data_IF_638247943371
#
_entry.id   IF_638247943371
#
_cell.length_a   1.000
_cell.length_b   1.000
_cell.length_c   1.000
_cell.angle_alpha   90.00
_cell.angle_beta   90.00
_cell.angle_gamma   90.00
#
_symmetry.space_group_name_H-M   'P 1'
#
loop_
_entity.id
_entity.type
_entity.pdbx_description
1 polymer ?
#
# COMPACT_ATOMS: atom_id res chain seq x y z
N UNK A 1 -32.74 19.21 -22.79
CA UNK A 1 -32.31 18.49 -23.29
C UNK A 1 -30.92 17.80 -22.68
N UNK A 2 -30.36 16.91 -21.97
CA UNK A 2 -29.38 16.39 -21.22
C UNK A 2 -28.92 15.79 -22.38
N UNK A 3 -27.39 16.15 -22.93
CA UNK A 3 -26.83 15.43 -23.55
C UNK A 3 -25.57 14.83 -22.91
N UNK A 4 -25.45 13.56 -23.13
CA UNK A 4 -24.52 12.55 -23.01
C UNK A 4 -23.92 12.23 -21.16
N UNK A 5 -24.85 11.52 -20.42
CA UNK A 5 -24.02 10.49 -19.71
C UNK A 5 -22.99 9.43 -20.88
N UNK A 6 -21.49 9.66 -20.70
CA UNK A 6 -20.86 8.88 -21.81
C UNK A 6 -21.48 7.54 -21.77
N UNK A 7 -21.36 7.16 -22.97
CA UNK A 7 -21.19 5.65 -23.73
C UNK A 7 -20.20 4.65 -23.51
N UNK A 8 -20.21 3.62 -22.40
CA UNK A 8 -19.96 2.77 -22.10
C UNK A 8 -18.83 2.08 -23.40
N UNK A 9 -17.63 2.25 -23.24
CA UNK A 9 -16.88 0.73 -22.70
C UNK A 9 -15.52 1.18 -21.99
N UNK A 10 -14.75 2.40 -22.72
CA UNK A 10 -13.03 2.22 -22.20
C UNK A 10 -12.98 2.45 -20.77
N UNK A 11 -14.18 2.29 -19.95
CA UNK A 11 -13.68 2.51 -18.43
C UNK A 11 -14.59 1.40 -17.72
N UNK A 12 -14.80 0.84 -18.44
CA UNK A 12 -15.91 -0.17 -17.91
C UNK A 12 -15.26 -1.25 -17.07
N UNK A 13 -15.60 -1.79 -15.83
CA UNK A 13 -14.83 -2.72 -14.96
C UNK A 13 -14.61 -3.66 -15.70
N UNK A 14 -15.92 -3.83 -16.40
CA UNK A 14 -16.18 -5.44 -17.08
C UNK A 14 -14.86 -5.83 -18.02
N UNK A 15 -14.96 -4.81 -19.11
CA UNK A 15 -14.48 -4.65 -20.00
C UNK A 15 -12.74 -5.30 -20.01
N UNK A 16 -12.39 -4.42 -19.05
CA UNK A 16 -10.49 -4.71 -18.59
C UNK A 16 -10.05 -5.08 -17.27
N UNK A 17 -9.63 -5.80 -16.94
CA UNK A 17 -9.14 -6.27 -15.76
C UNK A 17 -8.22 -5.05 -15.36
N UNK A 18 -7.95 -4.45 -14.20
CA UNK A 18 -7.24 -3.01 -13.88
C UNK A 18 -6.46 -3.75 -12.47
N UNK A 19 -5.20 -2.93 -12.09
CA UNK A 19 -4.28 -2.66 -11.37
C UNK A 19 -5.03 -1.98 -10.67
N UNK A 20 -5.62 -2.63 -9.29
CA UNK A 20 -6.33 -1.64 -8.17
C UNK A 20 -5.75 -1.58 -7.20
N UNK A 21 -5.01 -0.52 -6.60
CA UNK A 21 -4.58 0.13 -5.73
C UNK A 21 -5.45 -0.06 -4.17
N UNK A 22 -6.19 -0.83 -3.95
CA UNK A 22 -7.08 -0.61 -3.39
C UNK A 22 -6.52 -1.78 -1.77
N UNK A 23 -5.81 -0.82 -0.90
CA UNK A 23 -5.83 -0.94 0.69
C UNK A 23 -3.95 -1.76 0.80
N UNK A 24 -3.57 -1.11 -0.84
CA UNK A 24 -2.19 -1.01 -0.44
C UNK A 24 -1.28 0.40 -0.98
N UNK A 25 0.10 0.84 -0.45
CA UNK A 25 0.43 1.79 -1.02
C UNK A 25 -0.21 2.19 -2.78
N UNK A 26 -0.64 3.31 -2.93
CA UNK A 26 -0.62 3.85 -4.22
C UNK A 26 0.14 3.99 -5.07
N UNK A 27 -0.09 3.51 -6.36
CA UNK A 27 1.30 3.84 -7.72
C UNK A 27 1.21 5.35 -7.46
N UNK A 28 2.84 5.75 -7.67
CA UNK A 28 3.40 6.77 -8.21
C UNK A 28 3.11 7.42 -9.84
N UNK A 29 2.77 8.42 -9.80
CA UNK A 29 2.49 9.24 -10.94
C UNK A 29 2.86 10.77 -10.66
N UNK A 30 4.28 11.30 -11.70
CA UNK A 30 4.26 12.11 -11.77
C UNK A 30 3.82 13.41 -12.67
N UNK A 31 2.85 14.15 -12.56
CA UNK A 31 2.38 14.62 -13.82
C UNK A 31 2.92 16.27 -13.72
N UNK A 32 3.59 16.66 -14.89
CA UNK A 32 4.19 18.12 -14.80
C UNK A 32 4.49 18.66 -13.53
N UNK A 33 5.89 17.68 -12.92
CA UNK A 33 6.13 17.62 -11.53
C UNK A 33 5.49 17.99 -10.33
N UNK A 34 4.19 17.13 -10.33
CA UNK A 34 3.04 17.11 -9.43
C UNK A 34 2.92 15.63 -9.33
N UNK A 35 3.53 15.14 -7.80
CA UNK A 35 2.95 13.85 -7.38
C UNK A 35 2.06 13.43 -7.12
N UNK A 36 1.31 12.84 -7.95
CA UNK A 36 0.18 12.29 -7.66
C UNK A 36 0.41 10.28 -7.36
N UNK A 37 -1.32 10.37 -6.57
CA UNK A 37 -1.67 9.03 -5.75
C UNK A 37 -2.39 8.01 -6.73
N UNK A 38 -1.74 7.46 -7.66
CA UNK A 38 -2.96 6.24 -8.70
C UNK A 38 -3.32 5.51 -7.80
N UNK A 39 -4.53 5.56 -8.33
CA UNK A 39 -6.05 4.12 -7.19
C UNK A 39 -6.13 3.69 -7.97
N UNK A 40 -6.33 3.50 -9.54
CA UNK A 40 -6.44 2.20 -10.58
C UNK A 40 -5.52 2.69 -12.09
N UNK A 41 -5.42 1.66 -12.07
CA UNK A 41 -4.31 1.65 -14.05
C UNK A 41 -5.22 0.36 -14.69
N UNK A 42 -5.27 1.04 -15.60
CA UNK A 42 -5.78 0.08 -16.99
C UNK A 42 -5.28 0.64 -18.45
N UNK A 43 -5.55 0.00 -19.02
CA UNK A 43 -5.19 -0.16 -20.87
C UNK A 43 -5.85 1.24 -21.08
N UNK A 44 -7.43 1.47 -20.51
CA UNK A 44 -7.91 2.77 -20.68
C UNK A 44 -7.71 3.44 -20.21
N UNK A 45 -7.12 3.81 -19.44
CA UNK A 45 -7.12 4.83 -18.42
C UNK A 45 -6.05 4.70 -17.43
N UNK A 46 -6.13 5.61 -16.44
CA UNK A 46 -6.12 5.39 -15.00
C UNK A 46 -6.43 7.01 -14.02
N UNK A 47 -6.64 6.56 -12.85
CA UNK A 47 -7.29 7.56 -11.84
C UNK A 47 -6.58 8.16 -10.52
N UNK A 48 -6.33 9.12 -10.47
CA UNK A 48 -5.24 9.66 -9.39
C UNK A 48 -6.41 10.25 -8.31
N UNK A 49 -6.28 10.22 -7.05
CA UNK A 49 -6.51 10.27 -5.73
C UNK A 49 -5.74 10.94 -4.84
N UNK A 50 -6.13 11.89 -4.01
CA UNK A 50 -6.70 13.27 -4.79
C UNK A 50 -6.41 13.53 -5.79
N UNK A 51 -7.36 14.54 -6.19
CA UNK A 51 -6.24 15.76 -7.59
C UNK A 51 -5.20 16.61 -6.73
N UNK A 52 -4.25 16.36 -7.26
CA UNK A 52 -3.11 17.15 -6.74
C UNK A 52 -3.32 18.76 -6.77
N UNK A 53 -3.33 19.43 -5.77
CA UNK A 53 -2.98 20.87 -5.54
C UNK A 53 -2.12 21.82 -5.72
N UNK A 54 -2.73 22.94 -6.23
CA UNK A 54 -1.23 23.62 -6.28
C UNK A 54 -1.60 24.17 -8.26
N UNK A 55 -2.49 23.90 -8.85
CA UNK A 55 -3.01 24.55 -10.17
C UNK A 55 -4.49 24.10 -10.44
N UNK A 56 -5.22 24.73 -10.86
CA UNK A 56 -6.34 24.48 -11.76
C UNK A 56 -6.46 23.33 -13.17
N UNK A 57 -7.60 22.24 -13.02
CA UNK A 57 -7.32 21.16 -13.54
C UNK A 57 -8.29 21.48 -14.60
N UNK A 58 -8.15 21.07 -15.45
CA UNK A 58 -9.34 21.33 -16.96
C UNK A 58 -10.14 20.14 -17.48
N UNK A 59 -11.14 19.66 -17.84
CA UNK A 59 -11.55 18.75 -18.80
C UNK A 59 -11.14 18.96 -20.22
N UNK A 60 -10.52 17.89 -20.37
CA UNK A 60 -10.38 18.07 -22.01
C UNK A 60 -8.29 18.59 -22.00
N UNK A 61 -7.70 18.64 -21.62
CA UNK A 61 -6.35 19.00 -21.15
C UNK A 61 -5.57 17.66 -21.19
N UNK A 62 -4.49 18.05 -21.78
CA UNK A 62 -3.59 17.41 -22.85
C UNK A 62 -2.28 17.67 -21.40
N UNK A 63 -1.64 16.23 -20.84
CA UNK A 63 -0.89 16.17 -19.94
C UNK A 63 -0.33 14.76 -19.72
N UNK A 64 0.92 15.26 -19.79
CA UNK A 64 2.26 14.02 -19.65
C UNK A 64 2.96 13.83 -18.34
N UNK A 65 3.20 13.01 -18.05
CA UNK A 65 3.77 12.29 -17.07
C UNK A 65 4.49 10.78 -17.04
N UNK A 66 5.59 10.86 -15.48
CA UNK A 66 6.00 9.51 -15.37
C UNK A 66 5.65 9.01 -14.28
N UNK A 67 4.93 7.13 -14.57
CA UNK A 67 3.97 6.41 -13.87
C UNK A 67 4.83 5.37 -13.65
N UNK A 68 5.48 5.31 -12.24
CA UNK A 68 6.26 4.47 -11.31
C UNK A 68 5.17 3.15 -10.86
N UNK A 69 5.36 2.14 -11.72
CA UNK A 69 4.80 1.00 -11.53
C UNK A 69 5.81 0.34 -10.28
N UNK A 70 4.79 -0.44 -9.45
CA UNK A 70 4.91 -1.01 -8.41
C UNK A 70 6.27 -2.48 -8.29
N UNK A 71 6.28 -2.95 -9.55
CA UNK A 71 6.56 -4.41 -10.07
C UNK A 71 7.78 -3.71 -10.57
N UNK A 72 8.40 -2.64 -10.71
CA UNK A 72 9.67 -2.06 -11.17
C UNK A 72 9.81 -1.61 -12.47
N UNK A 73 9.44 -0.53 -12.61
CA UNK A 73 9.45 0.36 -13.73
C UNK A 73 9.03 1.85 -13.67
N UNK A 74 9.31 2.47 -14.54
CA UNK A 74 9.47 3.95 -15.35
C UNK A 74 8.62 3.76 -16.69
N UNK A 75 7.36 4.50 -16.69
CA UNK A 75 6.50 4.70 -17.76
C UNK A 75 6.20 6.34 -18.03
N UNK A 76 6.46 6.61 -19.42
CA UNK A 76 6.23 7.90 -19.65
C UNK A 76 4.58 7.80 -20.02
N UNK A 77 4.05 8.35 -19.75
CA UNK A 77 2.27 8.46 -20.11
C UNK A 77 2.02 10.21 -20.57
N UNK A 78 1.38 10.00 -21.83
CA UNK A 78 0.78 10.99 -22.07
C UNK A 78 -0.89 10.88 -22.45
N UNK A 79 -2.00 11.80 -22.15
CA UNK A 79 -3.18 11.96 -22.10
C UNK A 79 -3.68 12.58 -22.18
N UNK A 80 -5.22 12.84 -21.88
CA UNK A 80 -6.49 13.51 -21.61
C UNK A 80 -6.94 13.23 -20.61
N UNK A 81 -6.93 14.48 -19.91
CA UNK A 81 -7.51 14.69 -18.34
C UNK A 81 -9.68 14.33 -19.03
N UNK A 82 -10.28 12.99 -18.81
CA UNK A 82 -11.67 13.19 -19.05
C UNK A 82 -12.37 13.09 -17.88
N UNK A 83 -12.39 13.01 -16.88
CA UNK A 83 -12.95 13.50 -15.80
C UNK A 83 -12.29 14.15 -14.38
N UNK A 84 -12.41 15.40 -13.79
CA UNK A 84 -12.66 16.03 -12.60
C UNK A 84 -13.84 15.64 -11.80
N UNK A 85 -13.82 15.31 -10.78
CA UNK A 85 -14.07 15.01 -9.60
C UNK A 85 -13.75 15.53 -8.20
N UNK A 86 -14.80 15.30 -6.85
CA UNK A 86 -14.30 16.28 -6.03
C UNK A 86 -12.91 15.04 -5.35
N UNK A 87 -13.13 14.19 -6.14
CA UNK A 87 -11.94 12.89 -4.96
C UNK A 87 -10.64 13.03 -6.12
N UNK A 88 -10.82 13.35 -7.04
CA UNK A 88 -9.56 12.94 -8.01
C UNK A 88 -9.80 13.53 -9.85
N UNK A 89 -8.85 12.99 -10.31
CA UNK A 89 -8.67 12.66 -11.78
C UNK A 89 -8.61 12.01 -12.59
N UNK A 90 -9.09 11.75 -13.43
CA UNK A 90 -9.60 10.42 -14.27
C UNK A 90 -8.52 10.73 -15.78
N UNK A 91 -7.89 10.16 -16.00
CA UNK A 91 -6.87 10.32 -17.51
C UNK A 91 -7.26 9.24 -18.44
N UNK A 92 -7.12 9.30 -19.54
CA UNK A 92 -7.36 8.55 -20.62
C UNK A 92 -6.27 8.81 -21.71
N UNK A 93 -5.35 7.90 -21.97
CA UNK A 93 -4.42 7.38 -23.41
C UNK A 93 -4.85 8.56 -24.71
N UNK A 94 -4.00 9.35 -25.04
CA UNK A 94 -4.06 10.36 -25.84
C UNK A 94 -3.09 9.91 -27.56
N UNK A 95 -3.13 8.28 -27.18
CA UNK A 95 -2.81 7.48 -28.15
C UNK A 95 -0.81 7.45 -28.59
N UNK A 96 -0.08 7.99 -27.39
CA UNK A 96 1.52 8.39 -27.84
C UNK A 96 2.08 7.52 -26.71
N UNK A 97 1.70 7.41 -25.43
CA UNK A 97 2.23 7.05 -24.29
C UNK A 97 1.38 6.22 -23.15
N UNK A 98 1.69 5.46 -23.28
CA UNK A 98 1.25 4.91 -22.43
C UNK A 98 1.31 3.16 -21.62
N UNK A 99 1.36 2.34 -20.45
CA UNK A 99 1.84 1.24 -20.50
C UNK A 99 0.85 0.14 -20.92
N UNK A 100 1.89 -1.22 -21.82
CA UNK A 100 1.93 -1.49 -22.53
C UNK A 100 0.48 -2.37 -21.47
N UNK A 101 0.59 -3.64 -22.06
CA UNK A 101 -0.87 -4.73 -21.28
C UNK A 101 -0.39 -5.08 -20.85
N UNK A 102 1.19 -5.83 -20.45
CA UNK A 102 1.85 -6.64 -19.97
C UNK A 102 2.23 -6.30 -18.78
N UNK A 103 2.86 -5.22 -19.11
CA UNK A 103 3.51 -3.98 -17.73
C UNK A 103 1.89 -4.22 -17.14
N UNK A 104 0.73 -3.72 -17.38
CA UNK A 104 -0.46 -3.91 -16.36
C UNK A 104 -0.87 -4.92 -15.60
N UNK A 105 -1.01 -5.55 -16.98
CA UNK A 105 -1.00 -7.47 -16.18
C UNK A 105 -0.19 -7.82 -14.87
N UNK A 106 0.80 -7.68 -15.37
CA UNK A 106 2.22 -7.69 -14.47
C UNK A 106 1.94 -7.13 -12.87
N UNK A 107 1.79 -5.73 -13.02
CA UNK A 107 1.54 -5.09 -11.96
C UNK A 107 -0.06 -5.55 -11.11
N UNK A 108 -1.06 -5.44 -12.18
CA UNK A 108 -2.26 -6.51 -11.62
C UNK A 108 -1.67 -7.69 -10.91
N UNK A 109 -1.41 -8.65 -11.66
CA UNK A 109 -1.26 -9.89 -10.50
C UNK A 109 -0.04 -9.75 -9.64
N UNK A 110 0.87 -8.95 -9.15
CA UNK A 110 1.77 -8.93 -7.74
C UNK A 110 0.59 -7.98 -6.88
N UNK A 111 -0.15 -7.33 -7.51
CA UNK A 111 -0.94 -6.41 -6.28
C UNK A 111 -1.73 -7.90 -6.05
N UNK A 112 -2.53 -8.69 -6.49
CA UNK A 112 -3.22 -9.72 -6.40
C UNK A 112 -2.62 -10.80 -5.25
N UNK A 113 -1.35 -10.91 -5.82
CA UNK A 113 -0.70 -11.74 -5.29
C UNK A 113 -0.35 -11.18 -3.49
N UNK A 114 0.04 -9.93 -4.09
CA UNK A 114 0.15 -9.27 -2.65
C UNK A 114 -0.82 -9.24 -1.63
N UNK A 115 -2.36 -9.19 -1.93
CA UNK A 115 -3.73 -9.24 -1.26
C UNK A 115 -3.15 -10.80 -0.73
N UNK A 116 -3.33 -11.61 -1.29
CA UNK A 116 -3.28 -13.33 -1.16
C UNK A 116 -2.52 -13.41 0.05
N UNK A 117 -1.40 -13.35 -0.18
CA UNK A 117 -0.11 -13.24 0.52
C UNK A 117 -0.35 -12.55 2.33
N UNK A 118 -0.73 -11.15 1.87
CA UNK A 118 -1.62 -10.58 2.92
C UNK A 118 -2.46 -11.37 4.15
N UNK A 119 -3.63 -12.31 3.36
CA UNK A 119 -4.83 -12.83 4.19
C UNK A 119 -4.34 -14.02 4.43
N UNK A 120 -3.46 -14.76 4.07
CA UNK A 120 -2.60 -16.25 4.20
C UNK A 120 -1.53 -15.99 4.59
N UNK A 121 -0.57 -15.16 5.04
CA UNK A 121 0.59 -14.56 5.89
C UNK A 121 0.30 -15.60 7.28
N UNK A 122 0.88 -16.30 7.91
CA UNK A 122 0.37 -16.70 9.20
C UNK A 122 1.03 -15.48 10.23
N UNK A 123 0.28 -15.69 11.09
CA UNK A 123 0.46 -14.12 12.45
C UNK A 123 1.09 -14.83 13.19
N UNK A 124 1.94 -14.37 13.87
CA UNK A 124 2.95 -14.84 15.32
C UNK A 124 2.08 -14.09 16.12
N UNK A 125 1.50 -14.75 17.11
CA UNK A 125 0.81 -14.36 18.24
C UNK A 125 2.15 -13.46 19.32
N UNK A 126 2.90 -12.74 19.52
CA UNK A 126 3.07 -12.62 20.67
C UNK A 126 3.06 -12.55 22.39
N UNK A 127 4.10 -13.58 22.65
CA UNK A 127 3.47 -13.24 24.19
C UNK A 127 3.50 -12.24 24.83
N UNK A 128 3.00 -11.29 25.70
CA UNK A 128 2.59 -10.19 26.24
C UNK A 128 3.43 -10.51 27.94
N UNK A 129 4.46 -10.31 27.14
CA UNK A 129 5.40 -10.13 28.22
C UNK A 129 5.23 -8.79 29.04
N UNK A 130 5.48 -9.23 30.59
CA UNK A 130 5.11 -8.24 31.48
C UNK A 130 6.38 -7.99 31.59
N UNK A 131 6.13 -6.51 32.04
CA UNK A 131 7.38 -6.04 32.43
C UNK A 131 8.84 -5.59 31.39
N UNK A 132 8.78 -4.70 30.81
CA UNK A 132 9.68 -3.80 30.78
C UNK A 132 9.71 -2.28 31.01
N UNK A 133 9.82 -1.70 32.12
CA UNK A 133 9.59 -0.27 32.41
C UNK A 133 10.08 0.71 31.27
N UNK A 134 9.83 1.45 30.89
CA UNK A 134 10.43 1.85 29.45
C UNK A 134 9.42 2.55 28.49
N UNK A 135 9.55 3.10 27.77
CA UNK A 135 8.86 3.93 26.92
C UNK A 135 8.53 2.95 25.52
N UNK A 136 8.15 1.63 25.71
CA UNK A 136 8.48 1.23 24.56
C UNK A 136 6.87 0.17 24.51
N UNK A 137 6.14 0.33 23.33
CA UNK A 137 4.96 -0.34 22.84
C UNK A 137 5.03 -1.64 23.19
N UNK A 138 4.31 -2.45 23.42
CA UNK A 138 3.97 -3.82 23.11
C UNK A 138 3.44 -4.30 22.00
N UNK A 139 4.27 -5.27 20.87
CA UNK A 139 3.98 -5.79 20.21
C UNK A 139 2.92 -7.03 20.29
N UNK A 140 1.69 -7.29 19.77
CA UNK A 140 0.62 -8.23 19.51
C UNK A 140 1.17 -9.26 18.82
N UNK A 141 1.09 -8.80 17.76
CA UNK A 141 1.39 -9.84 16.32
C UNK A 141 2.43 -9.38 15.28
N UNK A 142 2.62 -10.32 14.14
CA UNK A 142 3.88 -9.52 13.53
C UNK A 142 3.93 -10.66 12.26
N UNK A 143 3.55 -10.23 11.18
CA UNK A 143 3.78 -10.82 9.64
C UNK A 143 4.94 -10.79 8.70
N UNK A 144 5.65 -11.33 7.53
CA UNK A 144 6.06 -10.80 6.54
C UNK A 144 5.86 -9.27 5.93
N UNK A 145 4.25 -8.99 6.24
CA UNK A 145 3.57 -7.84 5.61
C UNK A 145 2.87 -6.74 6.35
N UNK A 146 3.04 -7.01 8.34
CA UNK A 146 2.18 -5.96 8.94
C UNK A 146 2.88 -6.21 10.14
N UNK A 147 2.32 -5.52 11.02
CA UNK A 147 2.56 -5.73 12.59
C UNK A 147 0.83 -5.49 13.22
N UNK A 148 1.03 -6.09 14.71
CA UNK A 148 0.33 -5.20 15.40
C UNK A 148 0.80 -4.76 17.11
N UNK A 149 0.30 -3.63 17.21
CA UNK A 149 1.00 -3.27 18.66
C UNK A 149 -0.02 -2.89 19.28
N UNK A 150 0.17 -2.13 21.04
CA UNK A 150 -1.30 -1.85 21.60
C UNK A 150 -0.54 -0.80 22.36
N UNK A 151 -1.30 0.30 22.30
CA UNK A 151 -0.72 1.89 22.57
C UNK A 151 -0.18 1.76 24.28
N UNK A 152 0.60 2.59 24.94
CA UNK A 152 0.68 2.46 26.20
C UNK A 152 -1.19 3.60 26.99
N UNK A 153 -1.17 3.57 27.88
CA UNK A 153 -2.18 4.17 28.08
C UNK A 153 -2.31 5.86 28.09
N UNK A 154 -0.65 6.37 28.05
CA UNK A 154 -0.61 7.51 27.31
C UNK A 154 -0.59 8.61 25.79
N UNK A 155 -0.02 7.23 25.83
CA UNK A 155 0.33 7.63 24.15
C UNK A 155 -0.92 7.72 23.52
N UNK A 156 -1.25 8.84 22.65
CA UNK A 156 -2.30 9.21 21.46
C UNK A 156 -2.08 8.50 20.04
N UNK A 157 -3.02 7.40 19.75
CA UNK A 157 -3.77 6.74 18.62
C UNK A 157 -2.94 7.47 16.95
N UNK A 158 -1.84 6.98 16.87
CA UNK A 158 -1.93 7.37 15.17
C UNK A 158 -3.02 7.78 14.32
N UNK A 159 -3.04 8.31 13.49
CA UNK A 159 -4.44 8.46 12.11
C UNK A 159 -4.15 7.00 11.64
N UNK A 160 -5.67 6.60 11.09
CA UNK A 160 -5.56 5.97 10.19
C UNK A 160 -5.40 6.11 8.59
N UNK A 161 -4.59 5.63 8.22
CA UNK A 161 -3.88 6.22 6.78
C UNK A 161 -2.43 6.88 7.33
N UNK A 162 -2.06 7.33 8.36
CA UNK A 162 -1.22 7.80 8.37
C UNK A 162 0.05 7.08 8.26
N UNK A 163 1.35 7.46 7.78
CA UNK A 163 2.85 6.58 7.93
C UNK A 163 3.33 6.89 9.22
N UNK A 164 4.07 5.38 9.86
CA UNK A 164 4.73 5.36 11.45
C UNK A 164 6.38 4.70 10.39
N UNK A 165 7.22 5.18 11.51
CA UNK A 165 8.84 4.92 11.42
C UNK A 165 8.55 4.08 13.09
N UNK A 166 9.32 3.45 13.13
CA UNK A 166 10.03 2.84 14.34
C UNK A 166 10.85 1.94 14.27
N UNK A 167 11.61 1.19 15.64
CA UNK A 167 12.11 0.07 15.82
C UNK A 167 11.38 -1.51 16.41
N UNK A 168 11.36 -2.52 15.54
CA UNK A 168 11.07 -3.60 16.29
C UNK A 168 12.90 -4.19 17.00
N UNK A 169 12.53 -3.74 18.30
CA UNK A 169 13.30 -4.68 19.27
C UNK A 169 13.26 -5.62 19.83
N UNK A 170 14.60 -6.64 19.63
CA UNK A 170 14.26 -8.27 20.05
C UNK A 170 14.85 -8.59 21.30
N UNK A 171 15.79 -7.01 21.65
CA UNK A 171 17.29 -7.35 22.89
C UNK A 171 17.63 -6.20 22.41
N UNK A 172 19.00 -5.80 23.09
CA UNK A 172 19.76 -4.80 23.22
C UNK A 172 20.39 -4.46 21.60
N UNK A 173 21.21 -5.58 21.07
CA UNK A 173 21.33 -5.48 19.95
C UNK A 173 20.95 -5.93 18.79
N UNK A 174 19.92 -6.32 18.69
CA UNK A 174 18.83 -6.91 18.00
C UNK A 174 17.55 -6.10 17.64
N UNK A 175 18.15 -5.00 16.72
CA UNK A 175 17.16 -3.48 16.60
C UNK A 175 16.46 -3.69 14.74
N UNK A 176 15.65 -3.68 14.36
CA UNK A 176 15.03 -3.56 13.27
C UNK A 176 13.84 -2.43 13.12
N UNK A 177 14.33 -1.87 12.05
CA UNK A 177 13.84 -0.56 11.76
C UNK A 177 12.76 -1.03 10.67
N UNK A 178 11.75 -0.34 11.31
CA UNK A 178 10.56 -0.69 10.58
C UNK A 178 9.33 0.49 9.87
N UNK A 179 8.81 0.62 8.66
CA UNK A 179 7.82 1.80 8.31
C UNK A 179 6.66 1.18 8.00
N UNK A 180 5.61 1.99 8.02
CA UNK A 180 4.47 1.65 7.17
C UNK A 180 3.24 2.79 7.53
N UNK A 181 1.98 1.70 6.72
CA UNK A 181 1.11 3.13 7.44
C UNK A 181 -0.37 1.99 8.04
N UNK A 182 -0.81 3.04 8.84
CA UNK A 182 -1.61 2.48 10.02
C UNK A 182 -2.83 2.03 9.13
N UNK A 183 -3.40 0.52 8.92
CA UNK A 183 -4.17 0.51 8.35
C UNK A 183 -5.73 0.70 8.70
N UNK A 184 -5.80 0.78 10.58
CA UNK A 184 -6.46 0.73 11.29
C UNK A 184 -6.55 0.79 12.80
N UNK A 185 -7.30 0.81 13.76
CA UNK A 185 -7.13 1.23 15.08
C UNK A 185 -8.43 0.45 15.86
N UNK A 186 -8.10 -0.43 16.46
CA UNK A 186 -9.19 -1.31 17.25
C UNK A 186 -9.12 -1.22 19.03
N UNK A 187 -9.78 -0.51 19.68
CA UNK A 187 -9.30 0.04 20.98
C UNK A 187 -8.12 0.91 21.31
N UNK A 188 -7.02 0.35 21.99
CA UNK A 188 -5.48 0.89 21.85
C UNK A 188 -4.53 -0.33 21.10
N UNK A 189 -5.16 -1.16 20.40
CA UNK A 189 -4.26 -1.67 19.34
C UNK A 189 -4.29 -1.05 17.57
N UNK A 190 -3.21 -1.20 17.66
CA UNK A 190 -2.56 -0.18 15.99
C UNK A 190 -2.36 -0.97 15.01
N UNK A 191 -2.68 -1.56 14.36
CA UNK A 191 -2.52 -2.52 13.11
C UNK A 191 -1.72 -1.70 12.06
N UNK A 192 -0.35 -1.98 11.40
CA UNK A 192 0.11 -1.31 10.56
C UNK A 192 0.67 -2.39 9.39
N UNK A 193 0.54 -1.59 8.56
CA UNK A 193 0.69 -2.53 7.11
C UNK A 193 2.21 -2.12 6.74
N UNK A 194 3.33 -2.94 6.77
CA UNK A 194 4.54 -2.57 6.49
C UNK A 194 4.54 -2.27 5.61
N UNK A 195 5.54 -0.84 4.58
CA UNK A 195 6.18 -0.59 3.48
C UNK A 195 7.05 -1.83 2.69
N UNK A 196 7.10 -1.89 1.61
CA UNK A 196 7.83 -2.88 0.56
C UNK A 196 9.32 -2.94 1.11
N UNK A 197 10.19 -3.88 1.61
CA UNK A 197 9.78 -5.21 1.29
C UNK A 197 9.04 -5.80 2.53
N UNK A 198 9.19 -5.22 3.58
CA UNK A 198 8.61 -5.94 4.74
C UNK A 198 9.24 -6.82 5.55
N UNK A 199 9.02 -7.45 6.35
CA UNK A 199 9.87 -8.07 7.08
C UNK A 199 10.53 -9.92 6.30
N UNK A 200 11.93 -9.40 6.43
CA UNK A 200 12.46 -10.76 5.29
C UNK A 200 11.95 -12.34 5.82
N UNK A 201 11.89 -12.95 5.14
CA UNK A 201 12.06 -14.22 5.70
C UNK A 201 12.95 -15.20 6.97
N UNK A 202 13.91 -14.42 6.82
CA UNK A 202 15.02 -14.36 7.64
C UNK A 202 14.71 -13.88 9.71
N UNK A 203 14.19 -12.17 9.35
CA UNK A 203 13.82 -11.99 10.34
C UNK A 203 12.68 -12.61 11.47
N UNK A 204 11.55 -13.08 10.37
CA UNK A 204 10.18 -13.91 10.86
C UNK A 204 11.24 -15.09 10.92
N UNK A 205 11.63 -16.00 10.58
CA UNK A 205 12.47 -17.21 11.58
C UNK A 205 13.23 -16.94 12.29
N UNK A 206 13.70 -15.83 13.13
CA UNK A 206 14.18 -15.18 14.53
C UNK A 206 13.16 -15.03 15.22
N UNK A 207 12.14 -14.13 15.10
CA UNK A 207 10.98 -13.93 15.99
C UNK A 207 10.45 -15.40 15.96
N UNK A 208 10.37 -16.37 15.14
CA UNK A 208 9.39 -17.79 15.22
C UNK A 208 10.77 -18.43 16.74
N UNK A 209 11.73 -18.50 16.19
CA UNK A 209 12.58 -19.38 17.06
C UNK A 209 12.56 -18.87 18.61
N UNK A 210 12.42 -17.43 18.59
CA UNK A 210 12.44 -17.03 20.13
C UNK A 210 11.51 -16.98 20.87
N UNK A 211 10.00 -16.44 20.31
CA UNK A 211 8.48 -16.80 20.85
C UNK A 211 8.52 -18.22 20.84
N UNK A 212 8.72 -19.13 19.63
CA UNK A 212 8.04 -20.15 19.59
C UNK A 212 9.48 -21.13 19.46
N UNK A 213 10.13 -21.50 20.19
CA UNK A 213 11.00 -22.34 20.08
C UNK A 213 10.26 -23.76 20.34
N UNK A 214 10.54 -24.44 19.21
CA UNK A 214 10.25 -25.87 19.21
C UNK A 214 10.56 -26.87 20.59
N UNK A 215 9.64 -27.21 20.94
CA UNK A 215 10.14 -27.64 22.28
C UNK A 215 11.13 -29.16 21.55
N UNK A 216 12.41 -29.71 21.89
CA UNK A 216 12.34 -30.68 21.72
C UNK A 216 11.74 -31.75 22.41
N UNK A 217 11.20 -32.52 22.01
CA UNK A 217 10.34 -33.82 23.07
C UNK A 217 11.72 -34.68 23.14
N UNK A 218 12.45 -34.42 22.22
CA UNK A 218 13.80 -35.32 22.80
C UNK A 218 14.39 -35.63 23.75
N UNK A 219 13.39 -35.82 24.87
CA UNK A 219 13.37 -36.39 26.28
C UNK A 219 12.54 -36.96 27.28
N UNK A 220 11.77 -38.17 26.89
CA UNK A 220 11.10 -39.13 27.57
C UNK A 220 11.70 -40.07 26.66
#
# INVERSE_FOLDING_TARGET
>A
MRPNRWSEPQLDRRTYPRAEYRRTAPGLLELEGYRCAVRDLAPGGLRVEPAPAGRVWETGERVSGVLRLRTGGLVRIAGVLGRIDRSGLALLPDCEAWPDFDSIDAERSALVRWHHERRSAPRLPLPVLAGAGGARTPLRDVSATGLRYALAPSERAPAAGSHVAGELRLDADTVIPVRGQVIRHVGREIAVALDPPGLTPDILALLRQRFFPERDDSAV
#
